data_IF_807187761435
#
_entry.id   IF_807187761435
#
_cell.length_a   1.000
_cell.length_b   1.000
_cell.length_c   1.000
_cell.angle_alpha   90.00
_cell.angle_beta   90.00
_cell.angle_gamma   90.00
#
_symmetry.space_group_name_H-M   'P 1'
#
loop_
_entity.id
_entity.type
_entity.pdbx_description
1 polymer ?
#
# COMPACT_ATOMS: atom_id res chain seq x y z
N UNK A 1 18.72 -5.07 24.24
CA UNK A 1 18.05 -5.15 22.74
C UNK A 1 18.51 -4.43 21.99
N UNK A 2 19.35 -4.61 20.67
CA UNK A 2 18.94 -3.26 19.97
C UNK A 2 18.17 -3.46 18.89
N UNK A 3 17.84 -2.56 17.99
CA UNK A 3 17.22 -2.38 16.89
C UNK A 3 17.09 -3.50 15.77
N UNK A 4 16.00 -3.77 15.33
CA UNK A 4 16.75 -4.79 14.17
C UNK A 4 17.34 -3.76 12.67
N UNK A 5 17.83 -4.08 12.20
CA UNK A 5 18.68 -3.69 10.85
C UNK A 5 18.38 -4.14 9.43
N UNK A 6 18.21 -3.70 8.74
CA UNK A 6 17.59 -4.17 6.97
C UNK A 6 19.31 -4.73 6.79
N UNK A 7 19.58 -5.78 6.06
CA UNK A 7 20.99 -6.50 5.44
C UNK A 7 20.96 -5.24 3.96
N UNK A 8 22.00 -5.34 4.21
CA UNK A 8 22.92 -4.76 2.97
C UNK A 8 22.81 -2.98 3.33
N UNK A 9 22.37 -2.83 4.69
CA UNK A 9 22.39 -0.63 5.13
C UNK A 9 24.04 -0.87 5.42
N UNK A 10 23.73 0.35 4.94
CA UNK A 10 25.45 0.63 5.28
C UNK A 10 25.46 1.64 6.51
N UNK A 11 26.22 2.41 6.65
CA UNK A 11 26.70 3.32 7.46
C UNK A 11 25.89 3.58 9.15
N UNK A 12 25.86 1.91 9.20
CA UNK A 12 25.08 2.20 10.49
C UNK A 12 26.00 2.06 12.07
N UNK A 13 25.59 2.84 12.94
CA UNK A 13 26.30 2.70 14.04
C UNK A 13 25.37 1.56 15.54
N UNK A 14 25.77 1.51 16.35
CA UNK A 14 25.41 0.65 17.50
C UNK A 14 25.61 1.14 18.60
N UNK A 15 25.02 1.30 20.19
CA UNK A 15 25.74 1.28 21.08
C UNK A 15 26.28 0.20 21.71
N UNK A 16 27.32 -0.04 22.28
CA UNK A 16 28.01 -0.79 23.70
C UNK A 16 27.91 -0.06 24.81
N UNK A 17 28.79 -0.93 25.75
CA UNK A 17 28.32 -0.69 27.31
C UNK A 17 30.26 -1.52 27.60
N UNK A 18 31.14 -0.34 28.08
CA UNK A 18 32.14 -0.90 28.47
C UNK A 18 32.15 -0.44 30.14
N UNK A 19 32.32 -1.24 30.77
CA UNK A 19 32.53 -1.21 32.49
C UNK A 19 34.28 -1.40 33.07
N UNK A 20 34.58 -0.70 33.90
CA UNK A 20 35.95 -1.68 34.45
C UNK A 20 35.34 -2.81 35.47
N UNK A 21 36.52 -3.28 35.05
CA UNK A 21 36.31 -4.99 35.29
C UNK A 21 36.52 -5.31 37.02
N UNK A 22 37.02 -4.07 37.89
CA UNK A 22 37.32 -4.13 39.00
C UNK A 22 36.53 -3.81 39.83
N UNK A 23 35.59 -2.74 39.59
CA UNK A 23 34.87 -1.47 40.56
C UNK A 23 33.74 -2.09 39.87
N UNK A 24 33.26 -2.52 39.03
CA UNK A 24 31.89 -2.46 38.01
C UNK A 24 31.10 -1.53 37.85
N UNK A 25 32.02 -0.12 38.04
CA UNK A 25 31.07 1.03 37.48
C UNK A 25 31.78 1.54 36.15
N UNK A 26 30.93 2.42 35.38
CA UNK A 26 30.87 3.01 34.22
C UNK A 26 32.52 3.05 33.83
N UNK A 27 33.19 3.04 32.39
CA UNK A 27 34.71 3.20 32.31
C UNK A 27 34.05 4.99 31.21
N UNK A 28 34.47 5.44 30.97
CA UNK A 28 34.60 6.93 30.46
C UNK A 28 35.61 7.10 29.46
N UNK A 29 36.91 6.60 29.75
CA UNK A 29 38.19 6.33 29.43
C UNK A 29 38.90 6.08 28.03
N UNK A 30 37.83 5.39 27.67
CA UNK A 30 38.00 4.28 26.12
C UNK A 30 38.35 5.16 25.28
N UNK A 31 39.32 5.07 24.56
CA UNK A 31 39.65 5.86 23.24
C UNK A 31 40.00 4.61 22.17
N UNK A 32 40.40 5.05 20.65
CA UNK A 32 40.37 4.09 19.57
C UNK A 32 41.65 3.35 20.23
N UNK A 33 42.64 4.02 20.46
CA UNK A 33 44.07 3.17 20.93
C UNK A 33 43.87 2.89 22.66
N UNK A 34 43.09 2.46 23.08
CA UNK A 34 43.33 2.02 24.19
C UNK A 34 43.90 0.84 24.37
N UNK A 35 45.05 0.68 25.50
CA UNK A 35 45.84 -0.48 25.83
C UNK A 35 44.79 -1.70 25.64
N UNK A 36 44.99 -2.72 24.62
CA UNK A 36 44.44 -3.95 24.25
C UNK A 36 42.99 -3.69 24.00
N UNK A 37 42.43 -2.89 23.46
CA UNK A 37 41.00 -2.71 22.57
C UNK A 37 41.21 -3.36 21.08
N UNK A 38 40.41 -4.57 21.31
CA UNK A 38 40.16 -5.17 19.90
C UNK A 38 38.27 -6.09 20.19
N UNK A 39 37.99 -5.14 19.10
CA UNK A 39 36.50 -4.82 18.48
C UNK A 39 36.53 -6.36 17.85
N UNK A 40 35.25 -6.39 17.87
CA UNK A 40 34.89 -8.00 16.73
C UNK A 40 33.41 -7.83 16.47
N UNK A 41 32.99 -8.61 15.43
CA UNK A 41 31.90 -8.70 15.02
C UNK A 41 31.75 -10.17 14.50
N UNK A 42 30.84 -11.29 14.94
CA UNK A 42 30.53 -12.26 14.38
C UNK A 42 29.20 -12.12 13.36
N UNK A 43 29.02 -12.48 12.42
CA UNK A 43 28.10 -13.16 11.75
C UNK A 43 27.54 -14.31 12.22
N UNK A 44 26.06 -14.23 12.24
CA UNK A 44 25.99 -15.79 12.69
C UNK A 44 26.27 -17.34 12.05
N UNK A 45 26.55 -18.06 12.58
CA UNK A 45 27.00 -19.62 11.78
C UNK A 45 28.46 -19.14 11.36
N UNK A 46 29.00 -18.13 11.37
CA UNK A 46 30.31 -17.37 11.01
C UNK A 46 31.40 -17.47 12.03
N UNK A 47 32.69 -17.36 11.50
CA UNK A 47 33.84 -16.81 12.19
C UNK A 47 34.31 -15.57 12.90
N UNK A 48 34.34 -15.24 13.85
CA UNK A 48 34.82 -13.81 13.91
C UNK A 48 35.86 -12.55 13.26
N UNK A 49 35.39 -11.78 13.16
CA UNK A 49 36.06 -10.93 12.34
C UNK A 49 35.94 -9.38 12.91
N UNK A 50 37.70 -9.30 13.06
CA UNK A 50 38.26 -8.05 13.13
C UNK A 50 37.74 -6.86 12.99
N UNK A 51 36.99 -5.81 14.04
CA UNK A 51 37.18 -4.20 13.95
C UNK A 51 38.57 -3.72 14.13
N UNK A 52 38.97 -3.38 13.07
CA UNK A 52 39.83 -1.92 13.49
C UNK A 52 39.39 -0.96 14.12
N UNK A 53 39.42 -0.23 15.27
CA UNK A 53 39.24 0.65 16.02
C UNK A 53 39.73 2.13 14.99
N UNK A 54 38.85 2.95 15.14
CA UNK A 54 39.09 4.54 14.33
C UNK A 54 38.49 5.39 15.52
N UNK A 55 39.50 6.42 15.49
CA UNK A 55 39.05 7.44 16.17
C UNK A 55 37.65 8.50 15.41
N UNK A 56 36.98 8.72 16.27
CA UNK A 56 36.08 9.81 16.10
C UNK A 56 36.55 11.10 16.87
N UNK A 57 35.86 12.06 16.23
CA UNK A 57 35.95 13.81 16.87
C UNK A 57 34.73 14.41 17.71
N UNK A 58 33.93 13.68 17.49
CA UNK A 58 32.64 13.98 17.97
C UNK A 58 31.39 13.11 17.56
N UNK A 59 30.61 12.88 18.98
CA UNK A 59 29.34 12.03 18.71
C UNK A 59 28.40 12.07 17.62
N UNK A 60 28.70 13.16 16.65
CA UNK A 60 27.70 13.36 15.54
C UNK A 60 28.69 13.23 14.30
N UNK A 61 29.64 12.79 14.39
CA UNK A 61 31.08 12.64 13.03
C UNK A 61 29.89 11.37 12.22
N UNK A 62 30.40 11.92 10.70
CA UNK A 62 29.81 10.62 9.80
C UNK A 62 30.80 9.45 10.29
N UNK A 63 29.89 8.58 9.52
CA UNK A 63 30.12 7.48 10.10
C UNK A 63 31.49 6.91 9.25
N UNK A 64 32.60 6.13 10.38
CA UNK A 64 33.94 5.61 9.74
C UNK A 64 33.78 4.19 10.63
N UNK A 65 34.18 3.68 9.52
CA UNK A 65 34.26 1.82 9.66
C UNK A 65 35.13 1.85 11.24
N UNK A 66 34.53 1.06 12.12
CA UNK A 66 35.12 0.84 13.19
C UNK A 66 35.27 2.20 14.29
N UNK A 67 34.72 3.18 13.95
CA UNK A 67 34.73 4.55 14.64
C UNK A 67 34.50 4.20 16.18
N UNK A 68 34.96 4.59 17.32
CA UNK A 68 34.34 4.62 18.72
C UNK A 68 34.55 5.81 19.05
N UNK A 69 33.14 6.33 20.15
CA UNK A 69 32.94 7.51 20.68
C UNK A 69 32.19 7.58 21.97
N UNK A 70 32.67 8.10 22.77
CA UNK A 70 32.23 7.70 24.11
C UNK A 70 30.58 9.03 24.52
N UNK A 71 29.70 8.16 24.66
CA UNK A 71 28.63 8.70 25.10
C UNK A 71 28.17 9.55 26.00
N UNK A 72 27.95 8.56 27.46
CA UNK A 72 27.90 8.84 28.60
C UNK A 72 27.82 7.12 29.49
N UNK A 73 27.68 7.48 30.77
CA UNK A 73 27.55 6.48 31.43
C UNK A 73 27.92 4.55 31.06
N UNK A 74 29.40 5.04 30.47
CA UNK A 74 30.33 3.85 29.86
C UNK A 74 29.31 3.28 28.54
N UNK A 75 28.56 4.23 28.12
CA UNK A 75 27.83 3.92 26.61
C UNK A 75 28.52 4.57 25.78
N UNK A 76 29.16 3.84 24.12
CA UNK A 76 30.07 4.24 23.56
C UNK A 76 29.05 3.73 22.21
N UNK A 77 29.13 4.90 21.10
CA UNK A 77 28.84 4.64 20.09
C UNK A 77 29.86 3.76 19.16
N UNK A 78 29.49 2.66 18.12
CA UNK A 78 30.41 2.38 17.65
C UNK A 78 29.55 2.04 15.98
N UNK A 79 30.72 2.53 15.35
CA UNK A 79 30.22 2.75 14.23
C UNK A 79 30.75 0.80 13.09
N UNK A 80 29.85 0.62 12.87
CA UNK A 80 30.20 -0.98 12.44
C UNK A 80 30.86 -0.76 10.72
N UNK A 81 31.22 -1.76 10.41
CA UNK A 81 31.79 -1.85 8.94
C UNK A 81 30.87 -2.88 8.64
N UNK A 82 30.11 -1.95 7.05
CA UNK A 82 29.02 -2.51 6.37
C UNK A 82 29.05 -4.24 6.01
N UNK A 83 30.02 -4.71 5.86
CA UNK A 83 30.54 -6.39 5.78
C UNK A 83 29.75 -7.04 6.70
N UNK A 84 29.18 -6.53 8.02
CA UNK A 84 29.35 -7.31 8.88
C UNK A 84 27.51 -7.50 8.34
N UNK A 85 26.75 -6.03 7.81
CA UNK A 85 25.54 -5.76 7.92
C UNK A 85 25.15 -6.85 6.11
N UNK A 86 26.10 -7.49 5.59
CA UNK A 86 25.64 -7.99 4.35
C UNK A 86 24.58 -9.14 4.73
N UNK A 87 23.91 -9.63 3.74
CA UNK A 87 22.94 -10.37 4.03
C UNK A 87 23.34 -12.01 3.54
N UNK A 88 22.34 -12.84 4.17
CA UNK A 88 22.55 -14.17 4.36
C UNK A 88 22.58 -14.68 5.81
N UNK A 89 22.39 -13.92 6.74
CA UNK A 89 22.24 -14.87 8.26
C UNK A 89 21.39 -13.78 8.90
N UNK A 90 21.03 -14.57 10.08
CA UNK A 90 20.11 -14.07 10.88
C UNK A 90 20.54 -12.77 11.49
N UNK A 91 21.43 -12.20 11.89
CA UNK A 91 21.88 -11.66 12.56
C UNK A 91 23.51 -11.30 12.96
N UNK A 92 23.70 -10.47 13.51
CA UNK A 92 25.45 -10.57 13.98
C UNK A 92 25.36 -9.79 15.70
N UNK A 93 26.61 -10.78 16.14
CA UNK A 93 27.23 -10.23 17.68
C UNK A 93 28.10 -9.28 17.43
N UNK A 94 28.18 -7.89 17.93
CA UNK A 94 29.12 -6.88 18.44
C UNK A 94 30.25 -7.23 19.69
N UNK A 95 31.10 -7.62 19.79
CA UNK A 95 31.71 -7.49 21.13
C UNK A 95 33.49 -7.35 21.24
N UNK A 96 33.98 -7.39 21.84
CA UNK A 96 35.04 -6.59 21.85
C UNK A 96 35.87 -7.38 23.17
N UNK A 97 37.44 -6.73 23.35
CA UNK A 97 37.92 -6.54 25.02
C UNK A 97 38.98 -5.09 24.82
N UNK A 98 39.07 -4.80 26.19
CA UNK A 98 40.25 -3.82 26.66
C UNK A 98 40.52 -4.07 27.60
N UNK A 99 41.79 -3.49 28.02
CA UNK A 99 42.73 -4.13 29.31
C UNK A 99 41.81 -3.51 30.55
N UNK A 100 41.83 -4.61 31.61
CA UNK A 100 40.83 -4.02 32.98
C UNK A 100 39.27 -3.56 32.45
N UNK A 101 38.90 -4.01 31.47
CA UNK A 101 37.17 -3.44 31.32
C UNK A 101 36.71 -4.60 30.58
N UNK A 102 35.57 -4.67 31.06
CA UNK A 102 34.73 -5.63 30.42
C UNK A 102 33.69 -4.99 29.29
N UNK A 103 33.59 -5.09 27.90
CA UNK A 103 32.48 -4.92 26.72
C UNK A 103 31.64 -6.23 26.87
N UNK A 104 30.21 -5.12 27.22
CA UNK A 104 29.07 -5.47 27.24
C UNK A 104 28.80 -5.48 25.48
N UNK A 105 28.80 -6.09 24.93
CA UNK A 105 28.54 -6.04 23.48
C UNK A 105 27.21 -6.40 23.01
N UNK A 106 26.84 -6.46 21.71
CA UNK A 106 25.28 -6.10 21.15
C UNK A 106 24.74 -7.26 20.26
N UNK A 107 23.85 -8.07 19.93
CA UNK A 107 23.50 -9.00 18.74
C UNK A 107 22.48 -8.11 18.20
N UNK A 108 22.49 -7.97 17.05
CA UNK A 108 21.73 -7.69 16.11
C UNK A 108 20.96 -8.30 15.18
N UNK A 109 19.85 -8.34 15.22
CA UNK A 109 18.77 -8.83 13.97
C UNK A 109 19.11 -8.39 12.90
N UNK A 110 19.11 -8.73 11.71
CA UNK A 110 19.17 -8.64 10.42
C UNK A 110 17.67 -9.11 9.71
N UNK A 111 17.11 -8.22 8.81
CA UNK A 111 15.80 -8.27 8.36
C UNK A 111 15.84 -7.85 6.83
N UNK A 112 14.86 -8.57 6.31
CA UNK A 112 14.48 -8.39 4.41
C UNK A 112 13.57 -7.37 4.53
N UNK A 113 13.34 -6.48 5.66
CA UNK A 113 12.52 -5.17 5.25
C UNK A 113 13.18 -3.93 6.25
N UNK A 114 12.96 -3.05 5.51
CA UNK A 114 13.77 -1.25 6.16
C UNK A 114 12.49 -1.10 7.42
N UNK A 115 12.66 -1.20 8.81
CA UNK A 115 11.88 -1.29 9.68
C UNK A 115 11.88 0.36 9.82
N UNK A 116 12.79 1.18 9.51
CA UNK A 116 12.72 2.33 9.39
C UNK A 116 11.89 3.81 8.29
N UNK A 117 11.72 2.81 7.50
CA UNK A 117 11.48 3.31 5.95
C UNK A 117 9.97 3.55 6.26
N UNK A 118 9.03 5.36 6.25
CA UNK A 118 8.22 5.54 6.59
C UNK A 118 7.24 5.23 4.99
N UNK A 119 7.59 4.40 4.59
CA UNK A 119 6.58 3.95 3.46
C UNK A 119 6.39 2.42 3.20
N UNK A 120 5.79 1.71 4.11
CA UNK A 120 5.07 0.62 4.14
C UNK A 120 6.32 -0.65 4.89
N UNK A 121 7.05 0.08 5.50
CA UNK A 121 8.83 -0.75 5.65
C UNK A 121 9.20 -1.43 4.33
N UNK A 122 9.60 -0.63 3.45
CA UNK A 122 10.39 -0.68 2.23
C UNK A 122 9.47 -1.92 1.18
N UNK A 123 8.45 -2.19 1.64
CA UNK A 123 8.09 -2.97 0.85
C UNK A 123 7.09 -2.50 -0.33
N UNK A 124 8.28 -2.50 -1.85
CA UNK A 124 7.95 -2.03 -2.78
C UNK A 124 6.65 -2.66 -3.64
N UNK A 125 6.32 -4.10 -3.50
CA UNK A 125 5.36 -4.99 -3.86
C UNK A 125 3.94 -4.13 -3.60
N UNK A 126 4.04 -3.29 -2.52
CA UNK A 126 2.32 -3.05 -1.60
C UNK A 126 2.03 -1.43 -2.21
N UNK A 127 1.16 -1.01 -3.05
CA UNK A 127 0.89 -0.04 -3.63
C UNK A 127 0.99 1.46 -2.71
N UNK A 128 1.70 2.49 -3.47
CA UNK A 128 1.74 3.80 -2.20
C UNK A 128 0.40 5.03 -2.61
N UNK A 129 -0.63 3.98 -2.08
CA UNK A 129 -1.87 4.52 -1.62
C UNK A 129 -2.63 4.20 -0.61
N UNK A 130 -3.46 4.98 0.22
CA UNK A 130 -4.76 4.47 0.97
C UNK A 130 -5.46 3.78 0.24
N UNK A 131 -5.70 2.29 0.94
CA UNK A 131 -7.10 1.52 0.61
C UNK A 131 -8.33 2.38 0.14
N UNK A 132 -8.94 2.27 -1.14
CA UNK A 132 -10.04 2.51 -1.86
C UNK A 132 -9.51 4.34 -2.46
N UNK A 133 -8.35 4.40 -1.73
CA UNK A 133 -7.78 5.79 -3.13
C UNK A 133 -7.09 5.24 -4.40
N UNK A 134 -7.32 6.04 -5.53
CA UNK A 134 -6.53 5.95 -6.70
C UNK A 134 -5.24 5.48 -6.53
N UNK A 135 -4.88 4.28 -7.22
CA UNK A 135 -3.82 3.47 -7.34
C UNK A 135 -3.50 2.45 -5.51
N UNK A 136 -4.20 2.46 -4.93
CA UNK A 136 -4.23 1.45 -3.62
C UNK A 136 -5.18 0.22 -4.04
N UNK A 137 -4.71 -0.18 -2.91
CA UNK A 137 -4.98 -1.46 -2.65
C UNK A 137 -6.69 -1.72 -2.67
N UNK A 138 -7.15 -2.56 -3.99
CA UNK A 138 -8.93 -2.82 -3.95
C UNK A 138 -9.35 -3.45 -2.16
N UNK A 139 -10.12 -2.48 -1.22
CA UNK A 139 -11.22 -2.99 -0.11
C UNK A 139 -12.09 -3.44 -0.47
N UNK A 140 -13.00 -3.78 0.15
CA UNK A 140 -14.25 -3.91 0.46
C UNK A 140 -14.60 -3.43 1.57
N UNK A 141 -15.26 -1.91 1.63
CA UNK A 141 -15.81 -0.69 2.30
C UNK A 141 -17.08 -1.65 3.06
N UNK A 142 -17.86 -2.54 2.18
CA UNK A 142 -19.02 -2.62 3.10
C UNK A 142 -19.41 -4.50 3.00
N UNK A 143 -18.07 -5.40 2.64
CA UNK A 143 -18.36 -6.47 2.16
C UNK A 143 -18.42 -7.44 0.84
N UNK A 144 -18.23 -6.31 -0.20
CA UNK A 144 -17.99 -6.97 -1.85
C UNK A 144 -16.85 -6.35 -2.58
N UNK A 145 -16.09 -6.48 -2.95
CA UNK A 145 -14.97 -6.39 -3.81
C UNK A 145 -15.82 -5.51 -4.73
N UNK A 146 -15.11 -3.63 -4.70
CA UNK A 146 -15.35 -2.83 -5.87
C UNK A 146 -15.72 -3.29 -7.54
N UNK A 147 -15.12 -4.29 -7.60
CA UNK A 147 -15.64 -4.89 -9.23
C UNK A 147 -16.94 -5.19 -9.19
N UNK A 148 -17.87 -5.22 -8.91
CA UNK A 148 -19.19 -5.01 -9.01
C UNK A 148 -19.52 -3.39 -8.80
N UNK A 149 -18.72 -2.39 -8.28
CA UNK A 149 -19.18 -1.48 -8.99
C UNK A 149 -18.32 -0.55 -10.21
N UNK A 150 -17.20 -1.39 -10.55
CA UNK A 150 -16.28 -1.21 -12.20
C UNK A 150 -17.42 -1.77 -12.95
N UNK A 151 -18.13 -2.84 -13.11
CA UNK A 151 -19.06 -3.18 -13.91
C UNK A 151 -20.20 -2.29 -14.11
N UNK A 152 -20.86 -1.92 -12.99
CA UNK A 152 -22.23 -1.11 -12.86
C UNK A 152 -21.65 0.62 -13.35
N UNK A 153 -20.48 1.03 -12.88
CA UNK A 153 -20.08 2.33 -13.57
C UNK A 153 -20.42 2.35 -15.09
N UNK A 154 -18.87 1.42 -15.50
CA UNK A 154 -19.05 1.07 -16.66
C UNK A 154 -19.95 1.29 -17.91
N UNK A 155 -20.99 0.22 -17.38
CA UNK A 155 -22.46 0.17 -18.17
C UNK A 155 -23.34 0.99 -18.23
N UNK A 156 -23.52 1.64 -17.17
CA UNK A 156 -24.24 3.17 -16.98
C UNK A 156 -23.52 4.06 -17.53
N UNK A 157 -22.86 4.18 -17.18
CA UNK A 157 -22.01 5.47 -18.07
C UNK A 157 -22.47 5.77 -19.53
N UNK A 158 -22.43 4.57 -20.35
CA UNK A 158 -22.53 4.34 -21.79
C UNK A 158 -23.66 4.94 -22.67
N UNK A 159 -24.97 5.09 -21.44
CA UNK A 159 -26.01 5.46 -22.16
C UNK A 159 -26.97 6.93 -21.90
N UNK A 160 -26.23 7.78 -21.86
CA UNK A 160 -26.74 9.22 -21.82
C UNK A 160 -27.15 9.43 -22.60
N UNK A 161 -28.72 9.74 -22.51
CA UNK A 161 -29.62 10.09 -24.17
C UNK A 161 -29.98 11.58 -22.87
N UNK A 162 -29.88 12.58 -24.71
CA UNK A 162 -30.49 13.93 -23.89
C UNK A 162 -31.88 13.67 -23.59
N UNK A 163 -32.12 15.02 -23.27
CA UNK A 163 -33.35 14.83 -22.33
C UNK A 163 -34.50 14.90 -22.81
N UNK A 164 -35.71 13.38 -22.56
CA UNK A 164 -36.59 13.44 -22.69
C UNK A 164 -37.34 12.36 -23.56
N UNK A 165 -37.79 11.25 -22.88
CA UNK A 165 -38.57 9.79 -23.12
C UNK A 165 -38.47 8.89 -22.15
N UNK A 166 -39.15 8.01 -22.17
CA UNK A 166 -39.07 6.51 -21.40
C UNK A 166 -37.56 5.50 -22.57
N UNK A 167 -36.96 5.25 -21.47
CA UNK A 167 -36.57 4.70 -20.99
C UNK A 167 -36.36 6.38 -20.05
N UNK A 168 -36.23 6.52 -19.03
CA UNK A 168 -35.91 8.12 -17.96
C UNK A 168 -34.47 8.30 -18.66
N UNK A 169 -34.55 9.58 -18.40
CA UNK A 169 -33.02 10.08 -18.87
C UNK A 169 -31.77 9.64 -18.15
N UNK A 170 -31.08 9.20 -18.45
CA UNK A 170 -29.87 8.27 -17.82
C UNK A 170 -30.43 6.62 -17.45
N UNK A 171 -31.16 5.78 -18.45
CA UNK A 171 -31.33 4.68 -17.76
C UNK A 171 -30.41 3.67 -17.32
N UNK A 172 -30.25 2.68 -16.81
CA UNK A 172 -29.28 1.45 -16.74
C UNK A 172 -29.54 0.97 -17.89
N UNK A 173 -28.16 0.03 -18.33
CA UNK A 173 -28.62 -0.83 -19.45
C UNK A 173 -29.53 -1.69 -18.93
N UNK A 174 -29.55 -2.51 -18.07
CA UNK A 174 -30.78 -3.08 -17.95
C UNK A 174 -32.17 -2.64 -18.24
N UNK A 175 -32.40 -1.81 -17.59
CA UNK A 175 -33.85 -1.01 -18.02
C UNK A 175 -34.20 -0.61 -19.55
N UNK A 176 -32.93 -0.59 -20.13
CA UNK A 176 -33.33 0.35 -21.51
C UNK A 176 -33.14 -1.08 -22.77
N UNK A 177 -32.48 -2.35 -22.26
CA UNK A 177 -32.37 -3.20 -23.00
C UNK A 177 -33.50 -4.42 -22.96
N UNK A 178 -34.34 -4.35 -21.25
CA UNK A 178 -35.18 -4.62 -20.70
C UNK A 178 -36.92 -3.77 -21.56
N UNK A 179 -36.53 -2.81 -21.57
CA UNK A 179 -37.53 -1.99 -22.47
C UNK A 179 -37.70 -2.80 -23.93
N UNK A 180 -36.61 -2.73 -24.70
CA UNK A 180 -36.81 -3.43 -26.19
C UNK A 180 -37.11 -4.35 -26.33
N UNK A 181 -36.58 -5.39 -25.01
CA UNK A 181 -36.97 -6.75 -24.66
C UNK A 181 -38.37 -7.28 -24.84
N UNK A 182 -39.08 -6.13 -23.77
CA UNK A 182 -40.68 -6.27 -23.49
C UNK A 182 -41.45 -5.71 -25.02
N UNK A 183 -40.95 -4.58 -25.91
CA UNK A 183 -41.25 -4.43 -26.86
C UNK A 183 -41.33 -5.43 -28.33
N UNK A 184 -40.30 -5.76 -27.82
CA UNK A 184 -40.38 -7.36 -29.06
C UNK A 184 -40.57 -8.59 -28.56
N UNK A 185 -41.01 -8.94 -27.62
CA UNK A 185 -41.94 -10.43 -26.88
C UNK A 185 -43.11 -10.25 -26.84
N UNK A 186 -43.38 -9.20 -25.87
CA UNK A 186 -44.98 -8.94 -25.29
C UNK A 186 -46.04 -8.30 -26.46
N UNK A 187 -46.93 -8.00 -25.63
CA UNK A 187 -48.11 -7.81 -26.75
C UNK A 187 -47.72 -5.92 -27.20
N UNK A 188 -47.65 -6.08 -28.35
CA UNK A 188 -47.27 -4.24 -28.91
C UNK A 188 -48.62 -4.15 -29.69
N UNK A 189 -49.33 -2.55 -29.71
CA UNK A 189 -51.22 -2.84 -30.05
C UNK A 189 -51.08 -1.48 -30.95
N UNK A 190 -52.00 -0.68 -31.38
CA UNK A 190 -52.18 0.19 -31.62
C UNK A 190 -53.57 0.37 -31.49
N UNK A 191 -54.03 1.59 -30.65
CA UNK A 191 -54.93 2.03 -30.24
C UNK A 191 -55.34 3.33 -31.22
N UNK A 192 -56.59 2.25 -31.57
CA UNK A 192 -57.32 3.68 -32.62
C UNK A 192 -58.87 4.45 -32.06
N UNK A 193 -59.00 3.93 -31.14
CA UNK A 193 -60.07 4.49 -30.29
C UNK A 193 -59.28 6.24 -29.79
N UNK A 194 -58.84 6.81 -29.50
CA UNK A 194 -58.01 7.57 -29.09
C UNK A 194 -58.04 8.51 -30.60
N UNK A 195 -57.57 9.54 -30.52
CA UNK A 195 -57.45 10.99 -31.50
C UNK A 195 -56.23 11.67 -30.78
N UNK A 196 -54.88 11.81 -31.18
CA UNK A 196 -54.25 10.76 -32.26
C UNK A 196 -54.05 8.83 -31.83
N UNK A 197 -54.03 8.26 -33.03
CA UNK A 197 -53.77 6.71 -32.66
C UNK A 197 -52.22 6.68 -31.88
N UNK A 198 -52.56 5.64 -31.01
CA UNK A 198 -51.17 5.35 -29.91
C UNK A 198 -50.92 4.07 -30.39
N UNK A 199 -49.36 4.29 -30.42
CA UNK A 199 -49.05 2.60 -30.24
C UNK A 199 -48.21 2.26 -28.54
N UNK A 200 -48.83 1.03 -28.24
CA UNK A 200 -48.98 1.03 -27.06
C UNK A 200 -47.61 -0.47 -26.37
N UNK A 201 -46.52 -0.39 -25.65
CA UNK A 201 -45.63 -1.37 -25.72
C UNK A 201 -46.48 -2.23 -24.09
N UNK A 202 -46.73 -3.36 -24.19
CA UNK A 202 -47.10 -3.79 -22.97
C UNK A 202 -45.82 -4.85 -21.92
N UNK A 203 -46.02 -4.51 -20.82
CA UNK A 203 -45.28 -6.22 -19.83
C UNK A 203 -46.41 -7.22 -19.79
N UNK A 204 -45.82 -8.42 -19.80
CA UNK A 204 -45.88 -9.72 -19.37
C UNK A 204 -47.87 -9.54 -18.74
N UNK A 205 -47.99 -8.87 -17.48
CA UNK A 205 -49.51 -8.67 -17.36
C UNK A 205 -50.47 -8.22 -17.93
N UNK A 206 -50.03 -7.37 -19.49
CA UNK A 206 -50.52 -6.84 -19.92
C UNK A 206 -51.29 -5.21 -19.85
N UNK A 207 -49.98 -4.80 -19.23
CA UNK A 207 -50.21 -2.96 -18.64
C UNK A 207 -49.22 -2.83 -19.70
N UNK A 208 -49.96 -1.50 -19.91
CA UNK A 208 -48.87 -0.65 -21.19
C UNK A 208 -48.06 0.24 -19.71
N UNK A 209 -47.09 -0.36 -20.58
CA UNK A 209 -45.28 0.44 -19.69
C UNK A 209 -44.98 1.53 -20.69
N UNK A 210 -45.07 1.42 -21.90
CA UNK A 210 -44.86 2.89 -22.97
C UNK A 210 -45.33 3.11 -24.12
N UNK A 211 -45.66 4.19 -24.55
CA UNK A 211 -46.41 4.72 -25.72
C UNK A 211 -45.60 5.44 -26.43
N UNK A 212 -46.00 5.54 -27.91
CA UNK A 212 -45.90 6.79 -28.69
C UNK A 212 -47.31 7.09 -29.59
N UNK A 213 -47.70 8.23 -29.35
CA UNK A 213 -48.30 8.99 -30.46
C UNK A 213 -47.93 8.78 -32.14
N UNK A 214 -49.11 8.18 -32.67
CA UNK A 214 -49.08 8.02 -34.28
C UNK A 214 -49.57 8.76 -35.06
N UNK A 215 -48.82 9.59 -35.93
CA UNK A 215 -49.90 10.61 -36.61
C UNK A 215 -49.57 10.27 -38.75
N UNK A 216 -50.59 9.63 -39.30
CA UNK A 216 -50.66 9.44 -40.66
C UNK A 216 -51.80 10.23 -41.03
N UNK A 217 -51.17 11.61 -41.80
CA UNK A 217 -51.82 12.74 -42.45
C UNK A 217 -51.89 12.53 -44.44
N UNK A 218 -51.95 10.91 -44.70
CA UNK A 218 -51.86 10.84 -46.09
C UNK A 218 -50.61 11.57 -46.91
N UNK A 219 -49.46 11.62 -46.42
CA UNK A 219 -48.28 11.62 -46.81
C UNK A 219 -46.86 11.62 -46.06
N UNK A 220 -47.35 11.87 -44.78
CA UNK A 220 -46.20 11.12 -43.98
C UNK A 220 -46.40 10.70 -42.67
N UNK A 221 -46.03 9.15 -42.24
CA UNK A 221 -46.03 8.89 -41.22
C UNK A 221 -45.11 9.37 -40.08
N UNK A 222 -45.67 9.47 -38.93
CA UNK A 222 -45.13 10.16 -38.10
C UNK A 222 -45.30 9.79 -36.22
N UNK A 223 -44.21 9.63 -35.74
CA UNK A 223 -44.21 8.74 -34.44
C UNK A 223 -43.88 10.01 -33.46
N UNK A 224 -44.43 10.12 -31.97
CA UNK A 224 -43.94 10.97 -31.29
C UNK A 224 -43.09 10.54 -30.13
N UNK A 225 -42.16 11.03 -29.66
CA UNK A 225 -41.57 10.14 -28.89
C UNK A 225 -42.13 9.24 -27.51
N UNK A 226 -41.24 8.66 -27.32
CA UNK A 226 -42.08 7.12 -26.44
C UNK A 226 -42.09 7.83 -25.04
N UNK A 227 -43.40 7.87 -24.39
CA UNK A 227 -43.87 8.53 -23.34
C UNK A 227 -43.55 7.36 -22.25
N UNK A 228 -43.82 7.46 -21.05
CA UNK A 228 -44.43 6.48 -19.71
C UNK A 228 -45.85 5.92 -20.64
N UNK A 229 -46.62 4.76 -20.57
CA UNK A 229 -47.37 4.76 -20.65
C UNK A 229 -48.62 5.35 -19.59
N UNK A 230 -49.71 4.90 -20.35
CA UNK A 230 -51.08 5.99 -19.74
C UNK A 230 -51.03 5.69 -18.02
#
# INVERSE_FOLDING_TARGET
MSRPIQYGSTDQSVVVKIIDSTTGLPEEAVEHDSSGIALWYRREGGTKQTITPAALSALNDAHTDGGIEHIDDGYYRLDIPDAALASGVAGVMIGGTVTGMLVLGVYIPLVAYNPADAVRLGLTALPNAAADAAGGLPISDAGGLDMDNIVESGLNAAISELSQGVPSATPSLRNAVMLLYMALRNKLDVETSGTPDVLQVHNDAGTVIAKKQLTDSGGDYSEAQMESGP
#
